data_IF_756709239578
#
_entry.id   IF_756709239578
#
_cell.length_a   1.000
_cell.length_b   1.000
_cell.length_c   1.000
_cell.angle_alpha   90.00
_cell.angle_beta   90.00
_cell.angle_gamma   90.00
#
_symmetry.space_group_name_H-M   'P 1'
#
loop_
_entity.id
_entity.type
_entity.pdbx_description
1 polymer ?
#
# COMPACT_ATOMS: atom_id res chain seq x y z
N UNK A 1 -38.33 53.71 9.80
CA UNK A 1 -38.02 51.94 8.90
C UNK A 1 -36.24 52.33 9.93
N UNK A 2 -36.25 51.41 11.16
CA UNK A 2 -35.31 51.40 11.58
C UNK A 2 -34.90 50.17 13.03
N UNK A 3 -34.20 49.44 12.90
CA UNK A 3 -34.84 48.29 13.57
C UNK A 3 -35.30 47.84 15.13
N UNK A 4 -36.34 46.87 15.62
CA UNK A 4 -36.49 46.67 16.98
C UNK A 4 -36.04 45.46 17.68
N UNK A 5 -34.81 45.03 17.04
CA UNK A 5 -34.23 44.65 17.65
C UNK A 5 -33.01 44.59 18.22
N UNK A 6 -33.13 44.24 19.77
CA UNK A 6 -31.98 44.14 21.29
C UNK A 6 -32.26 44.75 22.11
N UNK A 7 -33.12 44.72 23.12
CA UNK A 7 -33.05 44.81 24.46
C UNK A 7 -32.77 43.13 25.07
N UNK A 8 -31.72 42.97 25.79
CA UNK A 8 -30.90 41.36 26.03
C UNK A 8 -31.84 41.58 27.67
N UNK A 9 -32.23 40.61 27.80
CA UNK A 9 -32.29 40.04 29.52
C UNK A 9 -33.45 39.74 29.98
N UNK A 10 -33.32 38.16 30.12
CA UNK A 10 -34.00 36.81 30.67
C UNK A 10 -33.00 35.88 30.88
N UNK A 11 -32.00 35.54 31.86
CA UNK A 11 -31.71 34.37 31.81
C UNK A 11 -31.89 32.82 32.15
N UNK A 12 -32.58 32.12 31.33
CA UNK A 12 -33.24 31.01 31.96
C UNK A 12 -31.89 29.83 30.99
N UNK A 13 -31.51 29.18 32.47
CA UNK A 13 -31.22 28.09 32.84
C UNK A 13 -30.82 26.98 31.32
N UNK A 14 -29.54 27.24 31.56
CA UNK A 14 -28.59 26.39 30.13
C UNK A 14 -27.86 25.28 31.15
N UNK A 15 -28.71 24.86 32.44
CA UNK A 15 -27.69 24.01 33.51
C UNK A 15 -28.38 22.73 33.30
N UNK A 16 -28.55 21.89 32.32
CA UNK A 16 -28.79 20.39 32.62
C UNK A 16 -27.78 19.44 31.75
N UNK A 17 -26.83 19.49 31.58
CA UNK A 17 -25.67 18.54 30.97
C UNK A 17 -26.08 16.95 31.14
N UNK A 18 -26.84 15.94 30.24
CA UNK A 18 -26.71 14.82 30.28
C UNK A 18 -25.44 14.28 30.22
N UNK A 19 -25.10 13.32 31.22
CA UNK A 19 -23.97 12.69 31.03
C UNK A 19 -23.74 11.98 29.86
N UNK A 20 -23.21 12.03 28.59
CA UNK A 20 -22.65 11.39 27.85
C UNK A 20 -21.85 9.85 27.90
N UNK A 21 -22.44 8.91 28.35
CA UNK A 21 -21.37 7.68 28.24
C UNK A 21 -21.17 7.31 26.76
N UNK A 22 -19.74 7.17 26.09
CA UNK A 22 -19.16 6.23 25.09
C UNK A 22 -20.16 5.16 24.52
N UNK A 23 -20.49 5.67 23.78
CA UNK A 23 -21.30 4.86 22.91
C UNK A 23 -21.69 5.18 21.41
N UNK A 24 -21.81 4.54 19.79
CA UNK A 24 -21.77 4.95 18.57
C UNK A 24 -23.24 5.93 18.52
N UNK A 25 -22.59 7.42 18.39
CA UNK A 25 -23.28 8.17 17.97
C UNK A 25 -24.22 8.12 16.43
N UNK A 26 -24.88 7.16 16.68
CA UNK A 26 -25.97 7.07 15.64
C UNK A 26 -27.39 6.90 16.26
N UNK A 27 -28.64 7.96 16.66
CA UNK A 27 -29.90 7.99 17.03
C UNK A 27 -30.17 6.56 16.42
N UNK A 28 -30.51 5.78 17.05
CA UNK A 28 -31.35 4.62 16.61
C UNK A 28 -32.81 4.86 16.57
N UNK A 29 -32.96 5.01 15.17
CA UNK A 29 -34.58 5.28 15.11
C UNK A 29 -35.55 4.54 16.13
N UNK A 30 -36.36 5.25 16.62
CA UNK A 30 -36.97 4.55 17.92
C UNK A 30 -38.31 3.52 17.48
N UNK A 31 -38.83 3.67 15.86
CA UNK A 31 -39.91 2.86 15.30
C UNK A 31 -39.33 2.20 13.76
N UNK A 32 -38.40 1.39 13.82
CA UNK A 32 -38.08 0.45 12.39
C UNK A 32 -38.37 -1.45 13.03
N UNK A 33 -39.75 -1.25 12.81
CA UNK A 33 -40.25 -2.78 12.79
C UNK A 33 -39.15 -3.83 12.46
N UNK A 34 -39.41 -4.94 13.18
CA UNK A 34 -37.93 -5.73 12.80
C UNK A 34 -38.56 -6.00 11.31
N UNK A 35 -39.37 -6.64 11.17
CA UNK A 35 -39.52 -7.17 10.01
C UNK A 35 -39.22 -6.06 8.67
N UNK A 36 -39.70 -4.80 9.05
CA UNK A 36 -39.07 -4.00 8.18
C UNK A 36 -37.94 -3.59 8.07
N UNK A 37 -36.93 -3.61 9.29
CA UNK A 37 -35.67 -3.85 9.18
C UNK A 37 -35.00 -5.34 8.40
N UNK A 38 -35.60 -6.47 8.61
CA UNK A 38 -35.56 -7.60 7.81
C UNK A 38 -35.50 -7.53 6.30
N UNK A 39 -36.92 -7.28 6.05
CA UNK A 39 -36.91 -6.34 4.35
C UNK A 39 -36.33 -5.20 3.88
N UNK A 40 -35.53 -4.55 4.30
CA UNK A 40 -34.66 -3.10 3.74
C UNK A 40 -32.99 -4.09 3.92
N UNK A 41 -33.03 -5.15 4.85
CA UNK A 41 -31.93 -5.82 5.14
C UNK A 41 -31.17 -6.99 3.54
N UNK A 42 -33.29 -7.39 3.30
CA UNK A 42 -32.89 -7.82 1.69
C UNK A 42 -32.60 -7.29 0.23
N UNK A 43 -32.91 -6.32 0.43
CA UNK A 43 -32.09 -4.92 -0.08
C UNK A 43 -31.12 -4.40 -0.50
N UNK A 44 -30.27 -5.21 0.31
CA UNK A 44 -28.66 -4.98 0.16
C UNK A 44 -27.89 -5.61 -1.31
N UNK A 45 -26.65 -4.59 -1.25
CA UNK A 45 -25.89 -5.67 -2.74
C UNK A 45 -25.49 -6.45 -2.92
N UNK A 46 -26.01 -7.34 -4.00
CA UNK A 46 -25.44 -9.03 -4.01
C UNK A 46 -24.27 -9.11 -3.35
N UNK A 47 -23.83 -10.77 -2.91
CA UNK A 47 -22.76 -10.41 -1.81
C UNK A 47 -21.67 -10.64 -2.26
N UNK A 48 -21.45 -10.70 -3.76
CA UNK A 48 -19.81 -10.57 -4.52
C UNK A 48 -19.75 -9.05 -4.80
N UNK A 49 -20.87 -8.11 -4.80
CA UNK A 49 -20.64 -6.29 -5.29
C UNK A 49 -19.33 -6.15 -4.15
N UNK A 50 -18.73 -5.56 -4.66
CA UNK A 50 -17.40 -4.81 -4.06
C UNK A 50 -15.98 -6.14 -3.22
N UNK A 51 -16.49 -7.47 -3.84
CA UNK A 51 -15.70 -8.21 -3.41
C UNK A 51 -14.52 -8.20 -4.54
N UNK A 52 -13.55 -8.00 -4.03
CA UNK A 52 -12.41 -8.37 -5.23
C UNK A 52 -12.79 -9.49 -6.34
N UNK A 53 -12.68 -8.87 -7.57
CA UNK A 53 -13.40 -9.70 -8.62
C UNK A 53 -12.44 -11.65 -8.57
N UNK A 54 -11.40 -11.98 -8.35
CA UNK A 54 -10.23 -12.99 -8.24
C UNK A 54 -11.09 -14.25 -6.75
N UNK A 55 -11.89 -13.13 -6.30
CA UNK A 55 -12.01 -13.93 -4.95
C UNK A 55 -13.28 -14.05 -4.47
N UNK A 56 -14.23 -13.66 -5.64
CA UNK A 56 -15.66 -13.93 -5.79
C UNK A 56 -15.80 -15.33 -5.26
N UNK A 57 -16.35 -16.05 -4.77
CA UNK A 57 -17.39 -17.58 -4.58
C UNK A 57 -17.74 -18.11 -5.98
N UNK A 58 -17.37 -19.22 -5.89
CA UNK A 58 -17.53 -20.14 -6.76
C UNK A 58 -19.10 -20.32 -7.46
N UNK A 59 -19.44 -20.00 -6.15
CA UNK A 59 -21.61 -19.95 -6.02
C UNK A 59 -22.27 -18.87 -6.97
N UNK A 60 -21.26 -17.47 -6.54
CA UNK A 60 -21.84 -16.43 -7.62
C UNK A 60 -21.33 -15.64 -8.27
N UNK A 61 -20.06 -16.08 -9.21
CA UNK A 61 -19.30 -16.13 -10.24
C UNK A 61 -20.27 -16.11 -11.20
N UNK A 62 -21.27 -16.59 -11.54
CA UNK A 62 -22.48 -17.40 -12.72
C UNK A 62 -22.84 -15.55 -12.52
N UNK A 63 -23.88 -15.54 -11.45
CA UNK A 63 -24.26 -14.19 -11.37
C UNK A 63 -23.65 -12.82 -11.42
N UNK A 64 -22.48 -12.76 -11.35
CA UNK A 64 -21.33 -11.42 -10.76
C UNK A 64 -20.77 -11.72 -12.47
N UNK A 65 -20.73 -13.05 -13.33
CA UNK A 65 -20.15 -12.37 -14.45
C UNK A 65 -21.56 -11.90 -15.42
N UNK A 66 -22.87 -12.61 -15.19
CA UNK A 66 -23.77 -11.91 -16.15
C UNK A 66 -24.27 -10.63 -15.91
N UNK A 67 -24.12 -10.25 -14.51
CA UNK A 67 -24.49 -9.10 -14.05
C UNK A 67 -23.51 -7.21 -14.60
N UNK A 68 -22.16 -7.95 -14.65
CA UNK A 68 -21.34 -7.26 -15.24
C UNK A 68 -21.22 -7.16 -16.97
N UNK A 69 -21.56 -8.12 -17.46
CA UNK A 69 -21.63 -8.52 -19.12
C UNK A 69 -22.95 -7.79 -19.43
N UNK A 70 -24.03 -7.30 -18.68
CA UNK A 70 -25.60 -6.33 -18.66
C UNK A 70 -25.04 -5.16 -18.46
N UNK A 71 -24.11 -4.65 -17.09
CA UNK A 71 -23.22 -3.12 -17.44
C UNK A 71 -22.54 -2.98 -18.15
N UNK A 72 -21.72 -3.99 -18.45
CA UNK A 72 -20.72 -3.51 -19.87
C UNK A 72 -21.17 -3.06 -21.30
N UNK A 73 -22.71 -3.82 -21.35
CA UNK A 73 -23.49 -3.51 -22.46
C UNK A 73 -23.90 -2.10 -22.84
N UNK A 74 -24.55 -1.70 -21.23
CA UNK A 74 -25.02 -0.57 -21.12
C UNK A 74 -24.07 0.57 -21.12
N UNK A 75 -22.74 0.59 -20.42
CA UNK A 75 -21.70 0.97 -20.61
C UNK A 75 -21.17 1.76 -21.84
N UNK A 76 -20.77 0.66 -22.75
CA UNK A 76 -20.45 0.55 -23.53
C UNK A 76 -21.59 1.86 -24.53
N UNK A 77 -22.77 0.70 -24.21
CA UNK A 77 -23.88 2.19 -25.32
C UNK A 77 -23.99 3.75 -25.34
N UNK A 78 -23.98 4.06 -23.67
CA UNK A 78 -24.34 5.17 -23.23
C UNK A 78 -23.29 6.24 -23.73
N UNK A 79 -21.75 5.86 -23.25
CA UNK A 79 -20.18 6.41 -23.50
C UNK A 79 -20.36 6.09 -25.22
N UNK A 80 -20.68 5.52 -25.55
CA UNK A 80 -20.87 5.09 -27.15
C UNK A 80 -19.14 4.61 -27.11
N UNK A 81 -18.70 3.54 -26.48
CA UNK A 81 -16.95 2.94 -26.05
C UNK A 81 -16.59 2.55 -27.58
N UNK A 82 -15.80 2.39 -27.90
CA UNK A 82 -15.09 1.95 -29.50
C UNK A 82 -14.48 0.47 -29.22
N UNK A 83 -14.50 -0.38 -29.69
CA UNK A 83 -13.62 -1.21 -29.50
C UNK A 83 -12.03 -1.51 -29.09
N UNK A 84 -11.53 -0.26 -29.54
CA UNK A 84 -10.30 -0.03 -28.80
C UNK A 84 -10.10 0.44 -27.43
N UNK A 85 -11.44 0.65 -26.58
CA UNK A 85 -11.96 1.08 -25.17
C UNK A 85 -11.92 -0.50 -24.60
N UNK A 86 -12.82 -1.08 -25.47
CA UNK A 86 -13.86 -2.13 -24.73
C UNK A 86 -13.76 -3.39 -25.86
N UNK A 87 -12.96 -4.58 -26.22
CA UNK A 87 -12.58 -4.92 -27.23
C UNK A 87 -14.20 -6.29 -27.02
N UNK A 88 -14.43 -6.96 -27.99
CA UNK A 88 -15.97 -7.82 -28.27
C UNK A 88 -15.33 -9.32 -27.23
N UNK A 89 -13.80 -9.22 -26.89
CA UNK A 89 -13.28 -10.30 -26.05
C UNK A 89 -12.77 -9.81 -24.56
N UNK A 90 -13.66 -8.77 -24.45
CA UNK A 90 -13.03 -8.22 -22.59
C UNK A 90 -13.20 -9.44 -22.20
N UNK A 91 -14.19 -10.11 -22.06
CA UNK A 91 -14.12 -10.89 -20.88
C UNK A 91 -13.17 -11.78 -21.15
N UNK A 92 -12.34 -11.89 -21.70
CA UNK A 92 -10.55 -13.30 -22.21
C UNK A 92 -9.79 -12.04 -21.27
N UNK A 93 -9.69 -11.02 -21.00
CA UNK A 93 -8.69 -10.15 -20.25
C UNK A 93 -9.25 -10.30 -19.20
N UNK A 94 -8.15 -10.56 -18.17
CA UNK A 94 -7.99 -10.91 -16.71
C UNK A 94 -8.28 -9.30 -16.10
N UNK A 95 -7.36 -8.59 -17.04
CA UNK A 95 -7.02 -7.10 -16.37
C UNK A 95 -8.35 -5.92 -16.49
N UNK A 96 -8.48 -6.08 -17.98
CA UNK A 96 -9.88 -5.58 -18.68
C UNK A 96 -11.42 -5.89 -17.53
N UNK A 97 -11.15 -7.05 -17.21
CA UNK A 97 -12.41 -7.48 -16.87
C UNK A 97 -12.22 -6.74 -14.85
N UNK A 98 -11.27 -6.70 -14.33
CA UNK A 98 -10.95 -6.25 -13.16
C UNK A 98 -11.48 -5.20 -13.13
N UNK A 99 -11.05 -4.28 -14.23
CA UNK A 99 -11.23 -3.01 -14.25
C UNK A 99 -12.86 -2.33 -14.56
N UNK A 100 -13.19 -3.04 -15.47
CA UNK A 100 -14.64 -2.72 -15.80
C UNK A 100 -15.72 -3.19 -14.01
N UNK A 101 -15.28 -4.39 -13.98
CA UNK A 101 -16.07 -4.61 -12.60
C UNK A 101 -15.44 -3.54 -11.72
N UNK A 102 -14.26 -3.01 -11.13
CA UNK A 102 -14.44 -2.19 -10.31
C UNK A 102 -14.86 -0.88 -10.44
N UNK A 103 -14.83 -0.35 -11.92
CA UNK A 103 -16.39 0.50 -12.18
C UNK A 103 -17.65 0.78 -11.83
N UNK A 104 -18.53 -1.00 -12.08
CA UNK A 104 -19.16 -0.99 -12.11
C UNK A 104 -19.64 -1.02 -10.49
N UNK A 105 -18.94 -1.50 -9.41
CA UNK A 105 -18.56 -1.48 -8.16
C UNK A 105 -18.41 0.39 -7.92
N UNK A 106 -17.93 0.96 -8.20
CA UNK A 106 -18.01 2.47 -8.17
C UNK A 106 -19.35 3.08 -8.30
N UNK A 107 -19.96 2.49 -9.80
CA UNK A 107 -20.71 3.26 -10.55
C UNK A 107 -21.89 2.79 -9.16
N UNK A 108 -22.59 1.64 -8.84
CA UNK A 108 -22.99 1.52 -7.77
C UNK A 108 -23.36 2.17 -6.57
N UNK A 109 -22.09 1.86 -5.83
CA UNK A 109 -21.62 3.14 -4.82
C UNK A 109 -22.13 4.36 -4.91
N UNK A 110 -22.42 5.05 -6.10
CA UNK A 110 -22.26 6.67 -6.71
C UNK A 110 -23.83 7.03 -6.47
N UNK A 111 -24.41 5.74 -6.44
CA UNK A 111 -26.27 5.46 -6.87
C UNK A 111 -26.51 4.94 -5.77
N UNK A 112 -26.04 4.30 -5.07
CA UNK A 112 -26.37 3.45 -3.35
C UNK A 112 -27.44 4.52 -3.00
N UNK A 113 -27.03 5.89 -2.59
CA UNK A 113 -27.74 6.06 -1.85
C UNK A 113 -28.92 6.98 -1.75
N UNK A 114 -29.54 6.54 -3.68
CA UNK A 114 -30.93 6.91 -3.91
C UNK A 114 -31.51 8.34 -3.44
N UNK A 115 -30.83 9.30 -2.97
CA UNK A 115 -31.28 10.33 -3.15
C UNK A 115 -29.96 11.11 -4.41
N UNK A 116 -30.75 12.58 -4.41
CA UNK A 116 -30.47 13.67 -5.55
C UNK A 116 -29.15 14.44 -4.64
N UNK A 117 -27.78 14.10 -5.33
CA UNK A 117 -26.44 14.00 -4.70
C UNK A 117 -25.23 14.41 -6.07
N UNK A 118 -24.04 14.84 -5.82
CA UNK A 118 -23.50 15.38 -6.36
C UNK A 118 -22.54 14.40 -6.79
N UNK A 119 -22.44 13.31 -6.57
CA UNK A 119 -22.01 11.83 -6.49
C UNK A 119 -21.67 11.32 -8.11
N UNK A 120 -22.46 11.68 -8.85
CA UNK A 120 -22.62 11.56 -10.06
C UNK A 120 -21.30 12.24 -11.10
N UNK A 121 -21.95 13.60 -11.06
CA UNK A 121 -21.04 14.38 -11.49
C UNK A 121 -19.21 14.73 -11.00
N UNK A 122 -19.21 14.48 -9.62
CA UNK A 122 -18.26 15.07 -9.42
C UNK A 122 -17.11 13.72 -9.12
N UNK A 123 -17.46 12.44 -8.85
CA UNK A 123 -17.03 11.33 -8.61
C UNK A 123 -16.91 10.63 -9.55
N UNK A 124 -18.01 9.73 -10.27
CA UNK A 124 -18.27 8.92 -11.53
C UNK A 124 -17.70 9.85 -12.64
N UNK A 125 -18.18 10.21 -13.71
CA UNK A 125 -18.15 10.79 -14.92
C UNK A 125 -16.83 11.35 -14.96
N UNK A 126 -16.02 12.32 -13.75
CA UNK A 126 -14.68 12.42 -13.74
C UNK A 126 -13.67 10.89 -13.92
N UNK A 127 -14.00 9.86 -13.16
CA UNK A 127 -13.50 8.32 -13.21
C UNK A 127 -13.95 8.04 -14.56
N UNK A 128 -15.06 7.64 -15.02
CA UNK A 128 -15.30 7.22 -16.60
C UNK A 128 -14.09 7.99 -17.44
N UNK A 129 -13.69 9.14 -17.34
CA UNK A 129 -12.84 9.53 -18.66
C UNK A 129 -11.41 9.12 -17.92
N UNK A 130 -10.66 8.92 -16.71
CA UNK A 130 -9.86 7.71 -16.64
C UNK A 130 -9.34 6.60 -16.66
N UNK A 131 -10.59 6.15 -16.55
CA UNK A 131 -11.14 4.63 -16.61
C UNK A 131 -10.87 4.54 -18.25
N UNK A 132 -11.89 5.01 -19.36
CA UNK A 132 -11.59 4.90 -20.62
C UNK A 132 -10.05 5.03 -20.79
N UNK A 133 -8.97 5.94 -20.27
CA UNK A 133 -7.52 6.24 -20.48
C UNK A 133 -7.19 4.81 -20.48
N UNK A 134 -7.27 4.01 -19.05
CA UNK A 134 -6.31 2.72 -18.53
C UNK A 134 -6.94 1.91 -19.72
N UNK A 135 -8.29 1.74 -19.59
CA UNK A 135 -9.09 0.14 -20.61
C UNK A 135 -8.25 0.46 -21.66
N UNK A 136 -8.00 1.82 -22.61
CA UNK A 136 -7.22 1.86 -24.01
C UNK A 136 -5.86 1.56 -23.89
N UNK A 137 -5.26 1.44 -22.92
CA UNK A 137 -4.12 0.87 -22.50
C UNK A 137 -4.07 -0.32 -22.85
N UNK A 138 -4.87 -1.24 -21.53
CA UNK A 138 -4.77 -2.59 -21.52
C UNK A 138 -5.50 -3.19 -22.37
N UNK A 139 -6.60 -2.33 -23.39
CA UNK A 139 -6.68 -3.24 -25.30
C UNK A 139 -5.43 -3.04 -25.97
N UNK A 140 -4.54 -1.97 -25.89
CA UNK A 140 -3.65 -2.00 -27.14
C UNK A 140 -2.62 -2.46 -26.86
N UNK A 141 -1.95 -2.88 -25.06
CA UNK A 141 -1.45 -4.30 -24.74
C UNK A 141 -1.67 -5.40 -24.86
N UNK A 142 -2.60 -5.71 -25.12
CA UNK A 142 -3.44 -6.85 -25.62
C UNK A 142 -3.30 -7.26 -26.76
N UNK A 143 -3.56 -6.62 -27.63
CA UNK A 143 -3.53 -6.42 -29.47
C UNK A 143 -4.49 -6.98 -30.43
N UNK A 144 -5.36 -7.45 -29.43
CA UNK A 144 -6.47 -8.46 -30.06
C UNK A 144 -7.57 -7.28 -31.15
N UNK A 145 -7.53 -6.29 -30.79
CA UNK A 145 -7.96 -4.90 -31.43
C UNK A 145 -7.64 -4.69 -33.17
N UNK A 146 -6.08 -4.43 -33.03
CA UNK A 146 -4.99 -4.74 -34.07
C UNK A 146 -5.31 -5.92 -34.73
N UNK A 147 -4.90 -6.86 -34.32
CA UNK A 147 -4.48 -8.49 -35.22
C UNK A 147 -6.03 -8.95 -35.53
N UNK A 148 -7.65 -8.35 -35.01
CA UNK A 148 -9.00 -8.68 -35.40
C UNK A 148 -9.39 -9.81 -35.02
N UNK A 149 -8.72 -10.70 -34.20
CA UNK A 149 -8.95 -11.91 -33.20
C UNK A 149 -7.98 -11.79 -31.76
N UNK A 150 -8.85 -12.29 -31.03
CA UNK A 150 -8.42 -12.61 -29.48
C UNK A 150 -7.08 -13.33 -29.44
N UNK A 151 -6.32 -12.54 -28.97
CA UNK A 151 -5.20 -13.05 -28.48
C UNK A 151 -4.67 -13.53 -26.81
N UNK A 152 -4.31 -14.51 -26.67
CA UNK A 152 -3.95 -14.87 -25.46
C UNK A 152 -3.21 -14.00 -24.36
N UNK A 153 -3.29 -13.92 -22.98
CA UNK A 153 -2.47 -13.12 -22.57
C UNK A 153 -1.01 -13.59 -22.12
N UNK A 154 0.17 -12.70 -22.75
CA UNK A 154 1.34 -13.26 -22.54
C UNK A 154 2.23 -12.51 -21.61
N UNK A 155 3.03 -12.71 -20.85
CA UNK A 155 3.72 -12.49 -19.33
C UNK A 155 4.95 -11.64 -20.51
N UNK A 156 5.44 -10.77 -19.74
CA UNK A 156 6.72 -10.36 -20.11
C UNK A 156 7.68 -10.64 -20.67
N UNK A 157 8.13 -11.46 -20.30
CA UNK A 157 9.25 -12.70 -21.02
C UNK A 157 8.55 -14.16 -22.09
N UNK A 158 7.21 -13.49 -22.41
CA UNK A 158 6.28 -14.27 -23.64
C UNK A 158 6.02 -15.73 -23.08
N UNK A 159 6.23 -15.92 -21.65
CA UNK A 159 5.14 -17.13 -21.05
C UNK A 159 3.63 -16.68 -20.72
N UNK A 160 3.25 -17.86 -20.23
CA UNK A 160 1.43 -17.31 -20.13
C UNK A 160 1.43 -16.29 -19.08
N UNK A 161 0.42 -15.42 -19.37
CA UNK A 161 0.23 -14.04 -17.96
C UNK A 161 -0.09 -14.88 -16.86
N UNK A 162 -0.37 -15.94 -16.36
CA UNK A 162 -0.68 -16.63 -15.18
C UNK A 162 0.16 -17.50 -14.48
N UNK A 163 1.57 -17.08 -15.13
CA UNK A 163 2.32 -17.91 -14.52
C UNK A 163 3.75 -16.83 -14.13
N UNK A 164 3.72 -16.53 -12.67
CA UNK A 164 4.77 -15.46 -12.45
C UNK A 164 5.90 -16.91 -12.46
N UNK A 165 6.91 -16.64 -12.68
CA UNK A 165 8.38 -16.24 -13.00
C UNK A 165 9.37 -16.00 -11.96
N UNK A 166 8.86 -15.39 -10.73
CA UNK A 166 10.21 -15.24 -10.03
C UNK A 166 10.09 -16.48 -8.90
N UNK A 167 11.33 -16.15 -8.34
CA UNK A 167 11.13 -17.42 -7.39
C UNK A 167 11.14 -17.24 -6.08
N UNK A 168 10.32 -18.52 -5.91
CA UNK A 168 9.42 -18.24 -3.95
C UNK A 168 9.82 -19.11 -3.31
N UNK A 169 11.60 -19.85 -3.38
CA UNK A 169 12.42 -19.84 -2.21
C UNK A 169 12.69 -18.54 -1.96
N UNK A 170 13.10 -17.93 -3.01
CA UNK A 170 13.68 -16.30 -2.96
C UNK A 170 13.22 -15.27 -2.36
N UNK A 171 11.77 -15.51 -2.62
CA UNK A 171 10.95 -14.34 -1.93
C UNK A 171 10.51 -14.65 -0.60
N UNK A 172 10.27 -16.22 -0.06
CA UNK A 172 9.81 -16.63 1.26
C UNK A 172 11.02 -16.26 2.26
N UNK A 173 12.68 -16.20 1.69
CA UNK A 173 13.47 -16.11 2.62
C UNK A 173 13.60 -14.75 2.58
N UNK A 174 13.43 -13.83 1.76
CA UNK A 174 13.06 -12.03 1.42
C UNK A 174 12.06 -11.83 2.68
N UNK A 175 11.24 -12.51 2.72
CA UNK A 175 9.40 -12.18 3.35
C UNK A 175 10.08 -12.45 4.84
N UNK A 176 10.72 -13.40 5.40
CA UNK A 176 10.32 -13.93 6.71
C UNK A 176 12.30 -13.61 7.14
N UNK A 177 12.92 -12.56 6.55
CA UNK A 177 14.07 -11.66 6.60
C UNK A 177 13.24 -10.87 7.69
N UNK A 178 13.74 -11.48 9.38
CA UNK A 178 13.59 -10.28 10.45
C UNK A 178 14.69 -9.25 10.36
N UNK A 179 14.37 -7.99 10.81
CA UNK A 179 15.92 -6.71 10.65
C UNK A 179 15.21 -5.60 12.01
N UNK A 180 15.94 -6.38 12.66
CA UNK A 180 16.13 -4.90 13.85
C UNK A 180 17.46 -4.24 14.11
N UNK A 181 17.39 -3.14 14.18
CA UNK A 181 17.92 -2.31 14.90
C UNK A 181 18.17 -2.02 16.45
N UNK A 182 19.31 -2.09 16.92
CA UNK A 182 19.88 -1.84 18.13
C UNK A 182 20.70 -0.69 17.99
N UNK A 183 20.14 0.31 19.49
CA UNK A 183 21.24 1.23 19.14
C UNK A 183 22.06 1.20 20.62
N UNK A 184 22.94 1.15 20.36
CA UNK A 184 24.60 1.33 21.77
C UNK A 184 24.79 2.48 22.08
N UNK A 185 25.09 2.49 23.39
CA UNK A 185 25.64 3.28 23.83
C UNK A 185 27.40 3.33 23.63
N UNK A 186 27.95 4.32 23.27
CA UNK A 186 29.48 3.93 23.03
C UNK A 186 30.58 3.88 24.35
N UNK A 187 31.31 2.84 24.96
CA UNK A 187 32.08 2.48 26.28
C UNK A 187 32.32 4.25 26.45
N UNK A 188 32.77 4.16 27.63
CA UNK A 188 33.45 5.47 27.76
C UNK A 188 35.18 5.32 28.06
N UNK A 189 35.56 3.72 28.41
CA UNK A 189 37.01 3.12 28.44
C UNK A 189 37.03 1.82 27.44
N UNK A 190 37.78 1.72 26.49
CA UNK A 190 38.36 -0.25 25.87
C UNK A 190 37.23 -0.22 24.58
N UNK A 191 37.02 -1.61 25.16
CA UNK A 191 36.21 -1.92 23.75
C UNK A 191 35.26 -2.83 24.43
N UNK A 192 33.73 -2.48 24.24
CA UNK A 192 32.62 -3.09 24.34
C UNK A 192 32.25 -4.33 23.15
N UNK A 193 32.47 -5.94 23.85
CA UNK A 193 31.84 -6.92 22.58
C UNK A 193 30.11 -7.48 22.64
N UNK A 194 29.95 -7.01 21.40
CA UNK A 194 28.09 -7.06 21.20
C UNK A 194 28.06 -8.56 20.65
N UNK A 195 27.04 -9.42 20.43
CA UNK A 195 26.44 -10.41 19.38
C UNK A 195 25.24 -10.65 19.57
N UNK A 196 24.40 -11.01 18.93
CA UNK A 196 23.14 -11.43 18.58
C UNK A 196 23.07 -13.03 19.05
N UNK A 197 22.29 -13.55 19.26
CA UNK A 197 21.34 -14.96 19.55
C UNK A 197 20.11 -15.37 19.19
N UNK A 198 19.78 -15.64 17.96
CA UNK A 198 18.62 -16.04 17.65
C UNK A 198 18.31 -17.67 18.28
N UNK A 199 17.44 -17.23 19.19
CA UNK A 199 16.47 -18.34 20.04
C UNK A 199 15.18 -19.04 19.58
N UNK A 200 14.96 -20.33 19.65
CA UNK A 200 13.80 -21.02 19.51
C UNK A 200 12.76 -20.39 20.38
N UNK A 201 11.29 -21.10 20.26
CA UNK A 201 10.17 -20.20 21.10
C UNK A 201 10.37 -21.13 22.90
N UNK A 202 11.45 -22.06 22.71
CA UNK A 202 11.52 -22.50 23.99
C UNK A 202 12.49 -22.11 24.64
N UNK A 203 13.79 -21.16 23.62
CA UNK A 203 14.45 -20.24 24.16
C UNK A 203 15.98 -20.97 23.93
N UNK A 204 15.83 -22.45 23.17
CA UNK A 204 17.24 -22.96 22.96
C UNK A 204 17.91 -22.42 21.91
N UNK A 205 19.36 -21.60 21.54
CA UNK A 205 19.87 -21.31 20.92
C UNK A 205 20.20 -21.78 19.33
N UNK A 206 19.25 -21.30 18.18
CA UNK A 206 19.02 -21.70 16.89
C UNK A 206 20.62 -21.31 15.92
N UNK A 207 21.08 -19.92 16.86
CA UNK A 207 21.90 -19.13 15.93
C UNK A 207 22.54 -17.99 16.81
N UNK A 208 23.50 -17.60 16.10
CA UNK A 208 24.26 -16.49 16.38
C UNK A 208 25.47 -15.54 15.48
N UNK A 209 25.29 -14.19 15.97
CA UNK A 209 26.05 -13.20 14.93
C UNK A 209 27.62 -13.43 15.05
N UNK A 210 27.93 -12.87 13.96
CA UNK A 210 29.63 -12.77 14.42
C UNK A 210 29.77 -11.59 16.00
N UNK A 211 30.65 -11.11 16.21
CA UNK A 211 31.14 -11.01 17.34
C UNK A 211 31.00 -9.12 16.32
N UNK A 212 30.65 -8.21 17.21
CA UNK A 212 30.79 -6.64 17.15
C UNK A 212 31.65 -6.24 17.92
N UNK A 213 33.24 -5.22 18.14
CA UNK A 213 33.54 -4.85 19.13
C UNK A 213 33.08 -3.20 18.89
N UNK A 214 32.22 -2.47 19.82
CA UNK A 214 32.59 -0.87 19.96
C UNK A 214 33.52 -0.24 20.73
N UNK A 215 34.36 0.20 20.13
CA UNK A 215 35.60 0.88 20.71
C UNK A 215 34.79 1.92 21.34
N UNK A 216 35.56 2.70 22.62
CA UNK A 216 35.71 4.05 23.44
C UNK A 216 35.94 4.79 22.23
N UNK A 217 35.20 6.09 22.46
CA UNK A 217 35.08 7.44 21.54
C UNK A 217 37.12 8.26 21.41
N UNK A 218 37.86 7.84 20.46
CA UNK A 218 39.04 8.30 20.04
C UNK A 218 38.90 9.80 19.36
N UNK A 219 38.69 10.73 20.85
CA UNK A 219 38.70 11.93 20.36
C UNK A 219 38.46 12.85 19.51
N UNK A 220 37.71 14.16 19.62
CA UNK A 220 36.89 15.16 19.04
C UNK A 220 35.32 15.17 19.12
N UNK A 221 34.61 15.40 19.91
CA UNK A 221 33.26 16.04 19.94
C UNK A 221 32.88 16.32 18.83
N UNK A 222 31.95 16.01 17.43
CA UNK A 222 31.86 16.94 16.72
C UNK A 222 32.33 16.55 15.26
N UNK A 223 33.12 15.75 15.12
CA UNK A 223 33.78 15.54 14.00
C UNK A 223 33.98 13.46 13.76
N UNK A 224 32.60 13.20 12.82
CA UNK A 224 33.25 11.60 12.46
C UNK A 224 34.02 11.57 11.47
N UNK A 225 34.97 10.19 11.13
CA UNK A 225 35.41 9.83 10.35
C UNK A 225 34.59 8.48 10.34
N UNK A 226 34.77 8.17 8.83
CA UNK A 226 34.26 6.74 8.40
C UNK A 226 34.80 5.83 7.66
N UNK A 227 35.58 4.90 7.61
CA UNK A 227 36.40 4.12 6.08
C UNK A 227 35.26 3.19 5.88
N UNK A 228 34.88 3.22 4.80
CA UNK A 228 34.36 2.58 3.95
C UNK A 228 35.06 1.87 3.25
N UNK A 229 34.57 0.06 2.87
CA UNK A 229 35.53 -0.61 2.16
C UNK A 229 34.87 -0.81 0.64
N UNK A 230 35.26 -0.03 -0.13
CA UNK A 230 35.30 -0.03 -1.70
C UNK A 230 34.97 -1.08 -2.52
N UNK A 231 36.25 -2.07 -2.18
CA UNK A 231 36.73 -3.32 -2.67
C UNK A 231 37.28 -4.03 -1.36
N UNK A 232 36.86 -5.65 -1.52
CA UNK A 232 38.03 -6.27 -0.59
C UNK A 232 38.36 -7.35 -2.03
N UNK A 233 38.05 -7.42 -3.46
CA UNK A 233 38.95 -8.00 -4.19
C UNK A 233 40.60 -8.23 -3.59
N UNK A 234 40.90 -9.57 -3.54
CA UNK A 234 42.81 -9.77 -2.99
C UNK A 234 43.65 -8.71 -3.96
N UNK A 235 43.11 -9.20 -5.04
CA UNK A 235 44.16 -8.11 -6.26
C UNK A 235 43.69 -7.14 -6.19
N UNK A 236 42.97 -5.82 -5.63
CA UNK A 236 42.84 -4.42 -5.80
C UNK A 236 41.95 -4.20 -4.57
N UNK A 237 42.35 -4.69 -3.25
CA UNK A 237 41.47 -4.16 -2.04
C UNK A 237 41.45 -2.29 -2.05
N UNK A 238 40.37 -1.96 -1.89
CA UNK A 238 39.97 -0.40 -2.28
C UNK A 238 39.02 -0.01 -0.29
N UNK A 239 39.94 1.32 -0.06
CA UNK A 239 38.25 2.01 0.78
C UNK A 239 38.66 3.38 0.62
N UNK A 240 37.56 3.70 0.95
CA UNK A 240 37.73 5.10 1.12
C UNK A 240 37.21 5.73 2.76
N UNK A 241 37.57 6.70 3.01
CA UNK A 241 36.96 7.77 4.58
C UNK A 241 36.46 8.70 3.88
N UNK A 242 35.19 8.81 4.24
CA UNK A 242 34.24 10.13 4.05
C UNK A 242 34.15 10.48 6.22
N UNK A 243 34.85 11.78 5.53
CA UNK A 243 34.69 12.96 7.36
C UNK A 243 33.84 13.76 7.46
N UNK A 244 33.25 14.09 8.38
CA UNK A 244 31.97 14.48 8.65
C UNK A 244 32.05 15.86 9.89
N UNK A 245 32.18 17.48 9.76
CA UNK A 245 32.34 18.08 10.71
C UNK A 245 33.37 18.99 10.80
N UNK A 246 34.62 18.02 10.29
CA UNK A 246 36.20 18.85 10.13
C UNK A 246 35.84 20.55 9.68
N UNK A 247 36.68 20.83 10.31
CA UNK A 247 37.31 22.35 9.85
C UNK A 247 37.93 22.95 9.25
N UNK A 248 38.41 23.94 8.28
CA UNK A 248 39.08 24.28 7.34
C UNK A 248 40.31 23.97 7.83
N UNK A 249 41.36 23.35 7.45
CA UNK A 249 42.70 22.87 7.60
C UNK A 249 42.76 21.56 8.23
N UNK A 250 41.79 21.09 8.58
CA UNK A 250 42.14 19.20 8.39
C UNK A 250 42.81 18.50 7.66
N UNK A 251 43.79 17.82 8.08
CA UNK A 251 44.16 16.58 6.86
C UNK A 251 43.65 15.10 7.50
N UNK A 252 43.29 14.47 6.34
CA UNK A 252 43.59 13.09 6.73
C UNK A 252 45.22 12.22 6.48
N UNK A 253 45.42 11.63 7.39
CA UNK A 253 46.53 10.73 7.53
C UNK A 253 46.18 9.27 8.12
N UNK A 254 46.45 8.34 7.32
CA UNK A 254 46.19 7.22 7.18
C UNK A 254 47.27 6.21 8.25
N UNK A 255 46.91 5.64 9.15
CA UNK A 255 47.70 4.60 9.86
C UNK A 255 46.74 2.95 9.80
N UNK A 256 48.11 2.52 9.81
CA UNK A 256 48.40 0.72 9.89
C UNK A 256 48.87 0.47 11.10
N UNK A 257 47.85 -0.90 11.12
CA UNK A 257 48.43 -1.43 12.94
C UNK A 257 48.16 -3.10 12.43
N UNK A 258 48.65 -3.83 13.03
CA UNK A 258 48.69 -5.27 12.69
C UNK A 258 47.77 -5.98 13.94
N UNK A 259 47.90 -5.49 14.97
CA UNK A 259 47.11 -5.86 16.54
C UNK A 259 46.04 -5.04 16.66
N UNK A 260 45.52 -3.73 15.69
CA UNK A 260 45.10 -2.75 16.40
C UNK A 260 45.24 -1.97 17.79
N UNK A 261 46.67 -2.00 18.38
CA UNK A 261 46.81 -1.44 19.20
C UNK A 261 48.16 -0.72 18.77
N UNK A 262 49.20 -1.18 18.17
CA UNK A 262 50.03 -0.05 17.67
C UNK A 262 50.11 0.26 16.80
N UNK A 263 50.32 1.64 16.16
CA UNK A 263 49.50 2.54 14.90
C UNK A 263 51.29 2.59 14.65
N UNK A 264 51.23 2.26 13.05
CA UNK A 264 52.17 3.31 12.05
C UNK A 264 52.04 3.98 11.11
N UNK A 265 51.95 4.93 11.28
CA UNK A 265 51.89 6.00 9.83
C UNK A 265 52.70 5.62 8.54
#
# INVERSE_FOLDING_TARGET
MGSPWIEDDEDEAWDETPAVTDGPTGTPLPYVDPGVAAELAQDGPPVWMGTRWRDIAAEHQWEAWNALRRWVDWFVAEYRLTTSVVPPCWYKHSDVTAELYGAMCMEYKVWEEQAPGLGPMMMWHPQVEMLTGRLRRMVDEAGCTKVGQHKEPEWFDGGPAFTLSYDEDDFLVWADTAREIHSLARPGEGVEYWRARVVDAEGTQMAGSNIVGLAAAQHGQGVQAEVLVLSSTPSQPQVTVVVRGARDGANIRWRSSKDGRRWHE
#
